data_IF_544770526131
#
_entry.id   IF_544770526131
#
_cell.length_a   1.000
_cell.length_b   1.000
_cell.length_c   1.000
_cell.angle_alpha   90.00
_cell.angle_beta   90.00
_cell.angle_gamma   90.00
#
_symmetry.space_group_name_H-M   'P 1'
#
loop_
_entity.id
_entity.type
_entity.pdbx_description
1 polymer ?
#
# COMPACT_ATOMS: atom_id res chain seq x y z
N UNK A 1 -18.38 -22.67 14.44
CA UNK A 1 -17.18 -22.69 14.15
C UNK A 1 -16.28 -21.43 14.92
N UNK A 2 -15.16 -22.09 15.58
CA UNK A 2 -14.46 -20.94 16.61
C UNK A 2 -13.69 -19.86 15.74
N UNK A 3 -14.26 -18.72 15.67
CA UNK A 3 -13.30 -17.37 15.14
C UNK A 3 -12.24 -17.92 14.57
N UNK A 4 -10.84 -18.87 15.53
CA UNK A 4 -10.05 -19.13 14.99
C UNK A 4 -9.74 -19.91 13.49
N UNK A 5 -10.50 -21.04 13.73
CA UNK A 5 -10.94 -21.80 12.59
C UNK A 5 -11.38 -20.86 11.19
N UNK A 6 -12.10 -19.98 11.21
CA UNK A 6 -12.34 -19.24 9.98
C UNK A 6 -11.05 -18.36 9.92
N UNK A 7 -10.13 -17.94 11.00
CA UNK A 7 -8.85 -16.87 10.39
C UNK A 7 -7.78 -17.86 9.60
N UNK A 8 -8.06 -18.81 10.35
CA UNK A 8 -6.78 -20.28 9.87
C UNK A 8 -7.10 -20.22 8.25
N UNK A 9 -8.70 -20.05 8.01
CA UNK A 9 -8.90 -20.83 6.63
C UNK A 9 -8.41 -19.53 5.63
N UNK A 10 -8.73 -18.76 6.11
CA UNK A 10 -8.62 -16.96 5.86
C UNK A 10 -6.95 -17.00 4.88
N UNK A 11 -5.90 -16.93 5.80
CA UNK A 11 -4.84 -17.02 5.66
C UNK A 11 -4.37 -18.82 5.30
N UNK A 12 -5.11 -19.53 4.98
CA UNK A 12 -4.58 -21.00 4.18
C UNK A 12 -4.80 -20.48 2.86
N UNK A 13 -6.06 -19.62 2.00
CA UNK A 13 -6.85 -18.82 1.40
C UNK A 13 -5.27 -17.97 0.59
N UNK A 14 -4.60 -17.13 1.43
CA UNK A 14 -4.01 -16.16 1.21
C UNK A 14 -2.81 -17.23 0.62
N UNK A 15 -1.99 -17.90 1.50
CA UNK A 15 -1.06 -18.70 1.05
C UNK A 15 -0.95 -19.17 -0.17
N UNK A 16 -1.93 -19.49 -0.79
CA UNK A 16 -2.15 -20.64 -1.77
C UNK A 16 -2.30 -19.38 -3.16
N UNK A 17 -2.71 -18.53 -2.94
CA UNK A 17 -3.26 -17.48 -3.65
C UNK A 17 -2.20 -16.65 -4.60
N UNK A 18 -2.34 -17.21 -6.16
CA UNK A 18 -1.07 -16.45 -6.82
C UNK A 18 -1.20 -14.80 -6.86
N UNK A 19 -1.89 -14.33 -6.43
CA UNK A 19 -2.28 -12.57 -6.14
C UNK A 19 -1.02 -12.14 -5.10
N UNK A 20 -0.75 -12.85 -3.90
CA UNK A 20 -0.22 -13.15 -2.95
C UNK A 20 1.46 -13.39 -3.27
N UNK A 21 1.87 -14.17 -4.42
CA UNK A 21 3.17 -14.06 -5.32
C UNK A 21 3.71 -12.94 -6.06
N UNK A 22 2.79 -12.81 -6.68
CA UNK A 22 2.67 -11.61 -7.39
C UNK A 22 2.78 -10.05 -6.75
N UNK A 23 2.36 -9.77 -5.72
CA UNK A 23 2.12 -8.56 -5.38
C UNK A 23 3.78 -8.45 -4.41
N UNK A 24 3.85 -9.32 -3.61
CA UNK A 24 5.33 -9.11 -3.20
C UNK A 24 6.39 -9.51 -4.53
N UNK A 25 6.69 -9.78 -5.82
CA UNK A 25 7.19 -9.53 -6.63
C UNK A 25 7.17 -7.98 -6.90
N UNK A 26 5.85 -7.42 -7.43
CA UNK A 26 5.57 -6.31 -7.64
C UNK A 26 6.31 -5.26 -6.66
N UNK A 27 6.53 -5.71 -5.87
CA UNK A 27 6.85 -4.68 -4.74
C UNK A 27 8.93 -4.85 -4.56
N UNK A 28 9.09 -6.12 -4.94
CA UNK A 28 10.77 -6.38 -5.11
C UNK A 28 10.93 -5.65 -6.54
N UNK A 29 9.82 -5.83 -7.81
CA UNK A 29 10.51 -5.16 -8.54
C UNK A 29 10.68 -3.51 -8.46
N UNK A 30 10.13 -2.64 -7.60
CA UNK A 30 9.81 -1.20 -7.13
C UNK A 30 11.07 -0.83 -6.78
N UNK A 31 11.74 -1.73 -5.68
CA UNK A 31 13.09 -1.94 -5.00
C UNK A 31 13.85 -1.62 -5.96
N UNK A 32 14.12 -2.54 -6.95
CA UNK A 32 14.66 -3.31 -7.83
C UNK A 32 15.42 -2.20 -8.99
N UNK A 33 14.13 -1.23 -9.44
CA UNK A 33 13.97 -0.33 -10.37
C UNK A 33 14.52 1.11 -9.48
N UNK A 34 14.60 1.60 -8.29
CA UNK A 34 15.54 2.45 -7.12
C UNK A 34 16.60 1.73 -6.85
N UNK A 35 17.12 0.62 -7.14
CA UNK A 35 18.07 0.77 -6.80
C UNK A 35 18.92 0.48 -8.06
N UNK A 36 18.38 0.53 -9.45
CA UNK A 36 18.85 0.14 -10.45
C UNK A 36 19.20 1.60 -11.08
N UNK A 37 18.13 2.72 -10.77
CA UNK A 37 18.44 4.41 -10.88
C UNK A 37 19.68 4.87 -10.34
N UNK A 38 19.69 4.15 -8.69
CA UNK A 38 20.85 4.48 -7.81
C UNK A 38 22.21 4.00 -8.50
N UNK A 39 22.10 2.63 -8.82
CA UNK A 39 23.09 2.14 -9.79
C UNK A 39 23.88 3.19 -10.81
N UNK A 40 22.60 3.62 -11.91
CA UNK A 40 23.55 4.28 -12.95
C UNK A 40 23.77 5.97 -12.48
N UNK A 41 23.61 6.37 -11.59
CA UNK A 41 23.62 7.62 -10.70
C UNK A 41 25.41 7.56 -10.32
N UNK A 42 25.63 6.24 -9.79
CA UNK A 42 27.05 5.67 -9.49
C UNK A 42 27.74 5.60 -10.48
N UNK A 43 27.34 5.54 -11.96
CA UNK A 43 27.90 5.05 -13.03
C UNK A 43 27.44 5.81 -14.15
N UNK A 44 27.37 7.19 -14.14
CA UNK A 44 27.19 8.18 -15.39
C UNK A 44 27.50 7.61 -16.59
N UNK A 45 28.92 7.21 -16.83
CA UNK A 45 29.44 6.99 -18.16
C UNK A 45 29.31 5.91 -18.88
N UNK A 46 28.06 4.90 -17.70
CA UNK A 46 27.11 3.38 -18.37
C UNK A 46 25.87 4.50 -19.02
N UNK A 47 25.21 5.53 -18.06
CA UNK A 47 24.15 5.73 -18.32
C UNK A 47 23.87 6.63 -19.46
N UNK A 48 25.26 7.35 -20.04
CA UNK A 48 25.11 8.05 -21.16
C UNK A 48 25.48 7.27 -22.56
N UNK A 49 26.18 6.16 -22.37
CA UNK A 49 26.20 5.23 -23.50
C UNK A 49 24.96 3.99 -23.79
N UNK A 50 24.12 4.60 -22.62
CA UNK A 50 23.07 3.70 -22.77
C UNK A 50 21.64 4.83 -23.75
N UNK A 51 22.53 5.71 -23.54
CA UNK A 51 21.12 6.55 -23.68
C UNK A 51 20.13 7.74 -22.85
N UNK A 52 20.18 7.12 -21.69
CA UNK A 52 19.32 6.94 -20.61
C UNK A 52 19.30 8.51 -19.97
N UNK A 53 20.84 9.27 -19.78
CA UNK A 53 20.85 10.26 -19.73
C UNK A 53 20.69 11.51 -20.42
N UNK A 54 19.20 11.58 -21.28
CA UNK A 54 18.50 13.41 -21.53
C UNK A 54 18.35 14.41 -20.57
N UNK A 55 18.79 15.59 -21.60
CA UNK A 55 19.07 16.94 -20.84
C UNK A 55 17.79 16.76 -19.30
N UNK A 56 16.67 16.60 -19.86
CA UNK A 56 15.85 16.32 -18.49
C UNK A 56 16.33 15.93 -17.45
N UNK A 57 16.89 14.14 -17.74
CA UNK A 57 17.40 13.25 -16.50
C UNK A 57 18.74 14.33 -15.59
N UNK A 58 19.44 14.31 -16.53
CA UNK A 58 20.67 15.31 -15.85
C UNK A 58 20.42 16.76 -14.96
N UNK A 59 19.46 17.58 -15.12
CA UNK A 59 18.50 18.12 -14.99
C UNK A 59 17.95 17.85 -13.47
N UNK A 60 17.53 16.76 -13.37
CA UNK A 60 16.67 16.34 -12.78
C UNK A 60 17.66 15.30 -11.11
N UNK A 61 18.79 14.89 -12.03
CA UNK A 61 19.75 14.31 -11.20
C UNK A 61 20.81 15.62 -10.55
N UNK A 62 21.08 16.48 -11.10
CA UNK A 62 21.33 17.65 -10.76
C UNK A 62 21.39 17.96 -8.88
N UNK A 63 21.93 17.67 -8.23
CA UNK A 63 21.88 17.85 -6.95
C UNK A 63 21.51 16.52 -5.81
N UNK A 64 20.89 15.74 -6.74
CA UNK A 64 20.92 14.29 -5.68
C UNK A 64 21.97 13.91 -5.58
N UNK A 65 22.83 13.22 -4.66
CA UNK A 65 23.64 11.94 -4.04
C UNK A 65 22.89 11.08 -3.74
N UNK A 66 24.21 9.86 -4.77
CA UNK A 66 23.99 8.61 -4.48
C UNK A 66 24.61 7.38 -3.16
N UNK A 67 23.91 8.15 -2.20
CA UNK A 67 23.66 7.87 -0.51
C UNK A 67 22.41 7.19 -0.48
N UNK A 68 22.55 6.43 0.59
CA UNK A 68 21.96 5.80 1.65
C UNK A 68 20.26 6.66 1.86
N UNK A 69 20.46 7.87 2.58
CA UNK A 69 19.39 9.04 2.40
C UNK A 69 18.71 9.45 1.28
N UNK A 70 19.40 9.27 -0.19
CA UNK A 70 18.47 9.41 -1.24
C UNK A 70 17.79 8.07 -1.77
N UNK A 71 18.38 7.44 -1.32
CA UNK A 71 17.88 5.57 -1.62
C UNK A 71 16.72 5.36 -0.27
N UNK A 72 16.58 5.63 0.25
CA UNK A 72 15.62 5.19 1.39
C UNK A 72 14.37 6.29 1.20
N UNK A 73 15.02 7.41 0.41
CA UNK A 73 13.97 8.60 0.45
C UNK A 73 12.83 7.94 -1.18
N UNK A 74 13.70 7.59 -2.29
CA UNK A 74 12.88 6.77 -3.30
C UNK A 74 11.97 5.61 -2.80
N UNK A 75 12.60 5.04 -1.66
CA UNK A 75 12.17 3.59 -1.32
C UNK A 75 10.57 4.16 -0.50
N UNK A 76 10.56 5.24 0.53
CA UNK A 76 9.41 5.97 1.27
C UNK A 76 8.71 6.48 0.13
N UNK A 77 8.71 7.18 -0.75
CA UNK A 77 8.04 8.00 -2.04
C UNK A 77 7.36 6.79 -2.45
N UNK A 78 8.01 6.16 -3.20
CA UNK A 78 7.38 4.67 -3.76
C UNK A 78 6.40 3.96 -3.38
N UNK A 79 7.18 3.64 -1.89
CA UNK A 79 6.37 3.01 -0.90
C UNK A 79 5.28 3.70 -0.47
N UNK A 80 4.87 5.01 -0.54
CA UNK A 80 3.86 5.71 -0.13
C UNK A 80 2.47 5.17 -0.76
N UNK A 81 2.63 6.39 -2.28
CA UNK A 81 1.37 5.93 -3.33
C UNK A 81 1.07 4.62 -4.04
N UNK A 82 2.00 3.76 -3.95
CA UNK A 82 2.22 2.61 -4.83
C UNK A 82 1.89 1.75 -3.76
N UNK A 83 2.34 2.05 -2.52
CA UNK A 83 1.45 0.88 -1.37
C UNK A 83 0.19 1.25 -1.12
N UNK A 84 -0.31 2.14 -1.28
CA UNK A 84 -1.56 2.54 -0.79
C UNK A 84 -2.67 1.72 -2.28
N UNK A 85 -2.12 1.62 -3.63
CA UNK A 85 -2.04 1.37 -4.25
C UNK A 85 -2.53 -0.65 -4.55
N UNK A 86 -1.26 -0.98 -3.51
CA UNK A 86 -1.60 -2.27 -3.44
C UNK A 86 -1.93 -3.14 -2.13
N UNK A 87 -1.99 -2.03 -1.13
CA UNK A 87 -3.30 -2.32 0.08
C UNK A 87 -4.31 -2.38 -0.60
N UNK A 88 -4.45 -1.22 -0.79
CA UNK A 88 -6.13 -1.34 -1.76
C UNK A 88 -6.56 -2.25 -2.96
N UNK A 89 -5.46 -2.92 -3.19
CA UNK A 89 -5.06 -4.34 -4.19
C UNK A 89 -5.88 -5.43 -3.67
N UNK A 90 -5.20 -5.60 -2.43
CA UNK A 90 -4.96 -6.68 -1.43
C UNK A 90 -5.83 -7.19 -0.57
N UNK A 91 -6.66 -5.53 -0.32
CA UNK A 91 -8.26 -5.60 0.51
C UNK A 91 -9.27 -5.95 -0.69
N UNK A 92 -9.52 -5.01 -1.91
CA UNK A 92 -10.38 -5.40 -3.03
C UNK A 92 -10.44 -7.37 -3.30
N UNK A 93 -9.32 -7.43 -3.23
CA UNK A 93 -9.35 -8.94 -3.92
C UNK A 93 -9.97 -10.12 -2.16
N UNK A 94 -9.27 -9.66 -1.50
CA UNK A 94 -9.26 -10.43 0.27
C UNK A 94 -11.52 -10.54 0.28
N UNK A 95 -11.97 -9.41 0.05
CA UNK A 95 -12.94 -8.80 0.20
C UNK A 95 -14.14 -9.21 -0.99
N UNK A 96 -13.52 -8.93 -2.30
CA UNK A 96 -14.48 -9.67 -3.33
C UNK A 96 -14.08 -10.54 -4.47
N UNK A 97 -13.02 -11.74 -4.29
CA UNK A 97 -12.86 -13.28 -4.71
C UNK A 97 -13.95 -13.72 -4.06
N UNK A 98 -14.82 -14.02 -2.91
CA UNK A 98 -15.57 -15.32 -2.69
C UNK A 98 -17.11 -14.81 -3.31
N UNK A 99 -17.12 -13.51 -4.13
CA UNK A 99 -18.43 -12.97 -5.33
C UNK A 99 -17.81 -13.44 -6.19
N UNK A 100 -16.70 -13.44 -6.60
CA UNK A 100 -16.09 -13.97 -8.18
C UNK A 100 -16.59 -15.46 -8.49
N UNK A 101 -15.58 -15.72 -7.20
CA UNK A 101 -15.69 -17.64 -7.09
C UNK A 101 -17.16 -17.98 -6.81
N UNK A 102 -18.59 -17.28 -6.56
CA UNK A 102 -19.52 -17.79 -6.16
C UNK A 102 -19.56 -18.52 -5.08
N UNK A 103 -18.58 -18.76 -3.98
CA UNK A 103 -18.52 -19.14 -2.77
C UNK A 103 -19.22 -18.20 -1.41
N UNK A 104 -19.88 -17.09 -1.81
CA UNK A 104 -20.33 -16.19 -0.95
C UNK A 104 -21.47 -17.26 -0.22
N UNK A 105 -22.34 -17.99 -0.98
CA UNK A 105 -23.23 -19.04 -0.44
C UNK A 105 -23.10 -19.75 0.41
N UNK A 106 -22.20 -20.55 0.18
CA UNK A 106 -21.52 -21.72 1.44
C UNK A 106 -20.84 -20.97 2.66
N UNK A 107 -20.40 -19.56 2.08
CA UNK A 107 -19.73 -19.16 3.68
C UNK A 107 -21.39 -18.37 4.50
N UNK A 108 -22.28 -18.19 4.20
CA UNK A 108 -23.14 -17.77 4.48
C UNK A 108 -24.16 -18.91 5.54
N UNK A 109 -23.51 -20.28 4.89
CA UNK A 109 -24.48 -21.33 5.79
C UNK A 109 -23.53 -21.77 7.04
N UNK A 110 -22.46 -21.56 7.12
CA UNK A 110 -21.63 -21.49 8.48
C UNK A 110 -22.22 -20.81 9.69
N UNK A 111 -22.10 -21.42 10.97
CA UNK A 111 -22.77 -21.02 12.41
C UNK A 111 -21.69 -20.02 12.81
N UNK A 112 -21.24 -19.09 11.77
CA UNK A 112 -20.19 -17.54 12.29
C UNK A 112 -21.05 -16.88 12.49
N UNK A 113 -20.61 -15.27 13.22
CA UNK A 113 -21.29 -14.43 12.91
C UNK A 113 -20.19 -13.84 11.82
N UNK A 114 -21.48 -12.73 10.68
CA UNK A 114 -20.70 -11.89 9.71
C UNK A 114 -19.72 -11.04 10.35
N UNK A 115 -20.22 -10.65 11.06
CA UNK A 115 -18.73 -9.61 11.91
C UNK A 115 -17.68 -10.48 11.89
N UNK A 116 -17.66 -11.74 12.30
CA UNK A 116 -16.49 -12.11 12.88
C UNK A 116 -15.96 -12.70 11.10
N UNK A 117 -16.75 -12.80 10.01
CA UNK A 117 -16.10 -13.06 8.63
C UNK A 117 -15.42 -11.99 8.41
N UNK A 118 -15.98 -10.51 8.51
CA UNK A 118 -15.14 -8.99 8.23
C UNK A 118 -14.49 -9.15 9.08
N UNK A 119 -14.01 -9.09 9.98
CA UNK A 119 -12.80 -9.11 11.46
C UNK A 119 -11.54 -10.01 10.98
N UNK A 120 -11.95 -11.13 10.55
CA UNK A 120 -11.36 -12.20 9.86
C UNK A 120 -10.83 -12.02 8.67
N UNK A 121 -11.31 -11.06 7.68
CA UNK A 121 -10.29 -10.88 6.25
C UNK A 121 -9.60 -9.31 6.28
N UNK A 122 -10.14 -8.67 7.32
CA UNK A 122 -9.12 -7.31 7.95
C UNK A 122 -8.04 -7.61 8.37
N UNK A 123 -8.24 -8.52 9.11
CA UNK A 123 -6.47 -9.29 10.07
C UNK A 123 -6.21 -9.73 9.07
N UNK A 124 -6.69 -10.52 8.12
CA UNK A 124 -5.82 -11.30 7.20
C UNK A 124 -5.01 -10.31 5.86
N UNK A 125 -5.87 -9.05 5.68
CA UNK A 125 -5.43 -8.26 5.30
C UNK A 125 -4.41 -7.29 5.44
N UNK A 126 -4.39 -6.81 6.69
CA UNK A 126 -3.73 -6.02 7.38
C UNK A 126 -2.17 -7.24 7.76
N UNK A 127 -2.75 -8.07 7.80
CA UNK A 127 -0.81 -8.80 8.19
C UNK A 127 -0.47 -9.51 6.82
N UNK A 128 -1.02 -9.78 5.65
CA UNK A 128 -0.47 -9.30 4.15
C UNK A 128 0.25 -8.50 4.31
N UNK A 129 -0.54 -7.40 4.18
CA UNK A 129 0.17 -5.85 4.08
C UNK A 129 1.66 -5.50 4.65
N UNK A 130 1.32 -5.58 6.06
CA UNK A 130 2.58 -5.64 7.36
C UNK A 130 3.97 -6.76 6.71
N UNK A 131 3.86 -8.18 6.19
CA UNK A 131 4.23 -9.05 5.65
C UNK A 131 5.14 -8.32 4.38
N UNK A 132 4.33 -7.64 3.74
CA UNK A 132 4.83 -6.94 2.51
C UNK A 132 5.59 -5.92 2.74
N UNK A 133 5.25 -4.90 3.95
CA UNK A 133 6.21 -3.95 4.37
C UNK A 133 7.02 -4.17 4.89
N UNK A 134 7.38 -5.44 5.66
CA UNK A 134 8.83 -5.99 6.43
C UNK A 134 9.41 -6.13 5.19
N UNK A 135 8.79 -7.19 4.06
CA UNK A 135 9.53 -7.18 2.60
C UNK A 135 10.37 -6.08 1.99
N UNK A 136 9.57 -5.30 1.93
CA UNK A 136 10.34 -3.91 1.08
C UNK A 136 11.34 -3.26 1.63
N UNK A 137 11.45 -3.58 3.06
CA UNK A 137 12.65 -3.12 3.98
C UNK A 137 13.69 -3.72 3.87
N UNK A 138 13.44 -5.15 4.24
CA UNK A 138 14.59 -6.47 3.62
C UNK A 138 15.07 -6.14 2.41
N UNK A 139 14.22 -6.15 1.50
CA UNK A 139 15.07 -5.53 -0.33
C UNK A 139 15.56 -4.45 -0.38
N UNK A 140 15.31 -3.51 0.15
CA UNK A 140 15.90 -2.27 0.01
C UNK A 140 17.10 -2.23 0.95
N UNK A 141 17.39 -2.79 1.83
CA UNK A 141 18.26 -2.87 2.88
C UNK A 141 19.46 -4.02 1.58
N UNK A 142 19.09 -5.06 1.31
CA UNK A 142 20.00 -6.06 0.41
C UNK A 142 20.12 -5.01 -0.72
N UNK A 143 19.16 -5.00 -1.52
CA UNK A 143 19.75 -4.45 -2.75
C UNK A 143 20.78 -2.70 -2.72
N UNK A 144 20.54 -2.08 -1.24
CA UNK A 144 21.67 -1.05 -1.13
C UNK A 144 22.76 -1.04 -0.42
N UNK A 145 22.85 -2.63 0.20
CA UNK A 145 24.37 -3.22 0.29
C UNK A 145 24.80 -4.16 -0.63
N UNK A 146 24.30 -4.51 -1.14
CA UNK A 146 25.09 -5.19 -2.81
C UNK A 146 25.11 -3.93 -3.36
N UNK A 147 24.88 -3.06 -3.58
CA UNK A 147 25.73 -1.67 -4.51
C UNK A 147 26.59 -0.65 -3.94
N UNK A 148 26.88 -1.33 -2.04
CA UNK A 148 27.56 -0.70 -1.69
C UNK A 148 27.60 0.79 -1.14
N UNK A 149 25.84 1.28 -1.47
CA UNK A 149 25.39 2.81 -1.11
C UNK A 149 26.11 3.30 -0.05
N UNK A 150 27.25 4.56 -0.08
CA UNK A 150 27.63 5.25 1.53
C UNK A 150 26.29 5.75 2.27
N UNK A 151 27.21 5.98 3.55
CA UNK A 151 26.25 7.07 4.29
C UNK A 151 24.84 6.07 5.18
N UNK A 152 24.57 4.82 5.35
CA UNK A 152 23.93 4.61 6.21
C UNK A 152 23.93 4.48 7.72
N UNK A 153 23.11 4.84 8.60
CA UNK A 153 22.81 5.04 10.04
C UNK A 153 22.12 4.23 10.51
N UNK A 154 21.91 4.56 11.75
CA UNK A 154 21.22 2.95 12.12
C UNK A 154 19.77 4.05 12.48
N UNK A 155 20.13 5.36 12.78
CA UNK A 155 19.38 6.44 13.60
C UNK A 155 18.47 6.79 11.50
N UNK A 156 18.99 6.43 10.75
CA UNK A 156 18.32 6.79 9.34
C UNK A 156 17.21 5.35 9.03
N UNK A 157 18.05 4.18 9.60
CA UNK A 157 16.97 3.20 9.05
C UNK A 157 16.04 3.49 9.76
N UNK A 158 16.10 3.29 11.04
CA UNK A 158 14.91 3.31 12.30
C UNK A 158 14.02 4.27 12.01
N UNK A 159 14.09 5.90 11.43
CA UNK A 159 13.26 6.24 11.12
C UNK A 159 12.86 6.01 9.73
N UNK A 160 13.61 5.43 8.60
CA UNK A 160 12.67 4.52 7.54
C UNK A 160 11.49 3.93 7.90
N UNK A 161 11.81 2.83 8.71
CA UNK A 161 11.26 1.67 9.20
C UNK A 161 9.85 2.35 9.79
N UNK A 162 9.88 3.02 10.72
CA UNK A 162 8.83 3.77 11.33
C UNK A 162 8.11 4.13 10.45
N UNK A 163 8.76 5.59 9.13
CA UNK A 163 7.84 6.15 8.44
C UNK A 163 7.12 5.04 7.58
N UNK A 164 7.80 4.07 7.27
CA UNK A 164 7.14 3.01 6.61
C UNK A 164 6.08 2.59 7.40
N UNK A 165 6.10 1.96 8.43
CA UNK A 165 4.88 0.83 9.15
C UNK A 165 3.82 2.45 8.94
N UNK A 166 4.09 3.77 9.60
CA UNK A 166 2.62 4.56 9.73
C UNK A 166 1.90 4.70 8.43
N UNK A 167 2.47 4.58 7.17
CA UNK A 167 2.50 4.62 6.26
C UNK A 167 1.54 3.71 5.80
N UNK A 168 1.96 2.25 6.11
CA UNK A 168 0.82 0.99 5.73
C UNK A 168 -0.13 0.73 6.89
N UNK A 169 -0.27 1.67 8.11
CA UNK A 169 -1.42 1.82 8.97
C UNK A 169 -2.29 2.80 8.17
N UNK A 170 -2.05 3.86 7.70
CA UNK A 170 -2.89 4.81 7.12
C UNK A 170 -3.10 4.28 5.73
N UNK A 171 -2.38 3.49 5.10
CA UNK A 171 -2.51 2.75 4.08
C UNK A 171 -4.11 2.10 3.89
N UNK A 172 -3.92 1.05 5.50
CA UNK A 172 -5.07 0.15 6.00
C UNK A 172 -6.49 0.93 6.87
N UNK A 173 -6.30 2.14 7.47
CA UNK A 173 -7.37 2.82 7.46
C UNK A 173 -8.02 3.64 6.18
N UNK A 174 -7.41 4.19 4.96
CA UNK A 174 -7.84 4.27 3.60
C UNK A 174 -8.54 3.42 2.54
N UNK A 175 -7.91 1.88 2.57
CA UNK A 175 -8.73 0.63 2.17
C UNK A 175 -9.93 0.28 2.95
N UNK A 176 -9.98 0.77 3.79
CA UNK A 176 -11.61 0.54 5.02
C UNK A 176 -12.59 0.77 3.72
N UNK A 177 -12.42 1.79 2.86
CA UNK A 177 -13.37 1.90 2.12
C UNK A 177 -13.58 1.17 0.87
N UNK A 178 -12.43 0.77 0.49
CA UNK A 178 -12.24 -0.26 -0.76
C UNK A 178 -13.00 -1.70 -0.50
N UNK A 179 -12.73 -2.17 0.98
CA UNK A 179 -13.64 -3.45 1.65
C UNK A 179 -15.04 -3.44 1.45
N UNK A 180 -15.45 -1.81 1.71
CA UNK A 180 -16.85 -1.52 1.36
C UNK A 180 -17.49 -1.60 -0.13
N UNK A 181 -16.47 -0.82 -1.03
CA UNK A 181 -17.38 -1.06 -2.52
C UNK A 181 -17.33 -2.32 -2.86
N UNK A 182 -15.89 -3.17 -2.44
CA UNK A 182 -16.11 -4.75 -3.20
C UNK A 182 -17.56 -5.47 -2.34
N UNK A 183 -17.90 -6.03 -1.25
CA UNK A 183 -18.41 -6.49 -0.99
C UNK A 183 -20.16 -5.70 -1.48
N UNK A 184 -20.00 -4.64 -1.74
CA UNK A 184 -21.49 -3.79 -2.16
C UNK A 184 -21.44 -4.11 -3.62
N UNK A 185 -20.48 -4.10 -4.02
CA UNK A 185 -20.69 -4.25 -5.59
C UNK A 185 -20.21 -5.92 -5.87
N UNK A 186 -19.94 -6.15 -4.99
CA UNK A 186 -20.14 -8.04 -4.97
C UNK A 186 -19.21 -8.78 -5.99
N UNK A 187 -17.75 -7.46 -6.16
CA UNK A 187 -16.59 -8.17 -6.81
C UNK A 187 -15.28 -7.79 -6.59
N UNK A 188 -14.29 -7.39 -7.47
CA UNK A 188 -12.96 -6.87 -7.16
C UNK A 188 -12.89 -5.32 -8.04
N UNK A 189 -12.87 -5.57 -9.28
CA UNK A 189 -13.38 -4.99 -10.43
C UNK A 189 -13.66 -3.11 -10.03
N UNK A 190 -14.67 -2.80 -9.45
CA UNK A 190 -14.97 -1.73 -8.77
C UNK A 190 -14.14 -1.03 -7.83
N UNK A 191 -13.58 -1.67 -7.20
CA UNK A 191 -12.98 -1.29 -5.61
C UNK A 191 -11.27 -1.27 -6.52
N UNK A 192 -11.00 -2.07 -7.16
CA UNK A 192 -9.77 -1.58 -8.25
C UNK A 192 -9.91 -0.24 -8.79
N UNK A 193 -11.15 0.00 -9.56
CA UNK A 193 -11.31 1.40 -10.52
C UNK A 193 -10.99 2.80 -9.03
N UNK A 194 -11.72 2.47 -7.97
CA UNK A 194 -11.58 3.09 -7.15
C UNK A 194 -10.69 3.56 -6.86
N UNK A 195 -9.38 2.21 -6.55
CA UNK A 195 -8.22 2.71 -5.89
C UNK A 195 -7.17 3.04 -7.05
N UNK A 196 -7.34 3.06 -8.47
CA UNK A 196 -6.70 4.15 -9.53
C UNK A 196 -7.61 4.94 -9.50
N UNK A 197 -8.95 5.52 -9.11
CA UNK A 197 -9.55 6.56 -9.01
C UNK A 197 -8.22 7.75 -7.60
N UNK A 198 -8.33 7.22 -6.94
CA UNK A 198 -7.87 7.74 -5.65
C UNK A 198 -6.33 8.34 -5.71
N UNK A 199 -5.71 7.51 -6.13
CA UNK A 199 -4.70 7.64 -6.82
C UNK A 199 -4.33 8.88 -7.21
N UNK A 200 -4.69 8.77 -8.76
CA UNK A 200 -5.36 9.69 -9.78
C UNK A 200 -5.43 11.00 -8.37
N UNK A 201 -6.42 11.29 -7.66
CA UNK A 201 -6.59 12.29 -7.06
C UNK A 201 -5.47 12.90 -6.26
N UNK A 202 -4.61 12.20 -5.44
CA UNK A 202 -4.24 11.61 -4.44
C UNK A 202 -2.37 12.92 -5.17
N UNK A 203 -2.64 12.22 -6.59
CA UNK A 203 -1.53 13.02 -6.98
C UNK A 203 -1.57 14.52 -7.60
N UNK A 204 -3.28 14.76 -7.95
CA UNK A 204 -3.58 16.20 -8.63
C UNK A 204 -3.68 16.78 -7.16
N UNK A 205 -3.82 16.44 -6.16
CA UNK A 205 -4.34 17.04 -4.41
C UNK A 205 -2.89 17.68 -3.83
N UNK A 206 -1.96 16.64 -4.12
CA UNK A 206 -0.89 16.04 -3.59
C UNK A 206 0.27 17.63 -3.40
N UNK A 207 -0.41 18.73 -4.58
CA UNK A 207 0.48 19.57 -4.78
C UNK A 207 -0.65 21.17 -4.65
N UNK A 208 -1.21 20.80 -3.76
CA UNK A 208 -2.08 21.91 -3.37
C UNK A 208 -2.28 22.05 -1.98
N UNK A 209 -2.71 23.31 -1.60
CA UNK A 209 -3.52 23.33 -0.14
C UNK A 209 -4.32 22.49 0.43
N UNK A 210 -5.16 21.41 -0.46
CA UNK A 210 -5.76 20.48 -0.15
C UNK A 210 -5.75 18.96 0.57
N UNK A 211 -4.07 19.10 0.11
CA UNK A 211 -3.42 17.52 0.31
C UNK A 211 -3.75 16.71 1.72
N UNK A 212 -4.02 17.89 2.74
CA UNK A 212 -4.08 17.57 4.24
C UNK A 212 -5.38 17.14 4.50
N UNK A 213 -6.23 17.38 3.62
CA UNK A 213 -7.85 16.74 3.55
C UNK A 213 -8.26 15.63 3.05
N UNK A 214 -7.28 15.26 1.96
CA UNK A 214 -7.63 14.10 0.68
C UNK A 214 -6.93 12.95 1.74
N UNK A 215 -7.41 11.71 2.06
CA UNK A 215 -7.17 10.62 2.73
C UNK A 215 -5.72 10.07 1.86
N UNK A 216 -6.13 9.48 0.83
CA UNK A 216 -4.85 9.35 -0.14
C UNK A 216 -3.58 10.11 -0.21
N UNK A 217 -4.01 11.63 0.06
CA UNK A 217 -3.01 12.47 -0.99
C UNK A 217 -1.98 12.54 0.85
N UNK A 218 -2.87 12.31 1.65
CA UNK A 218 -2.34 12.17 3.03
C UNK A 218 -0.91 11.63 3.21
N UNK A 219 -1.20 10.33 2.90
CA UNK A 219 -0.60 9.48 2.42
C UNK A 219 0.90 9.83 1.32
N UNK A 220 0.81 10.44 0.67
CA UNK A 220 1.88 10.78 -0.34
C UNK A 220 2.70 12.14 0.61
N UNK A 221 1.74 12.95 0.82
CA UNK A 221 2.58 14.23 1.83
C UNK A 221 3.48 13.31 3.40
N UNK A 222 2.96 12.78 3.70
CA UNK A 222 3.75 12.11 4.66
C UNK A 222 5.07 11.22 4.24
N UNK A 223 5.09 10.69 3.14
CA UNK A 223 6.06 10.46 1.89
C UNK A 223 7.25 11.17 1.80
N UNK A 224 6.95 12.44 1.83
CA UNK A 224 7.47 13.27 1.37
C UNK A 224 7.31 13.69 0.24
N UNK A 225 6.67 13.00 -1.27
CA UNK A 225 7.04 12.91 -2.25
C UNK A 225 5.91 14.19 -2.51
N UNK A 226 5.42 15.03 -1.89
CA UNK A 226 4.93 16.37 -2.15
C UNK A 226 5.87 17.53 -2.25
N UNK A 227 7.22 17.26 -1.75
CA UNK A 227 8.09 17.91 -0.80
C UNK A 227 8.27 18.62 0.51
N UNK A 228 9.68 18.81 0.85
CA UNK A 228 9.68 18.86 2.40
C UNK A 228 8.80 19.93 2.91
N UNK A 229 8.10 20.96 2.51
CA UNK A 229 7.19 22.05 3.48
C UNK A 229 6.10 21.47 3.41
N UNK A 230 5.36 20.36 3.47
CA UNK A 230 3.92 20.08 3.51
C UNK A 230 3.68 19.13 4.98
N UNK A 231 3.73 19.65 6.30
CA UNK A 231 3.07 19.33 7.32
C UNK A 231 2.11 18.81 7.47
N UNK A 232 1.71 17.48 8.09
CA UNK A 232 0.60 16.72 8.36
C UNK A 232 -0.13 17.66 9.62
N UNK A 233 -0.59 18.62 9.81
CA UNK A 233 -1.90 18.70 10.95
C UNK A 233 -2.50 17.47 11.56
N UNK A 234 -2.98 17.97 12.60
CA UNK A 234 -3.88 17.09 13.60
C UNK A 234 -5.58 16.95 12.38
N UNK A 235 -5.80 17.39 12.03
CA UNK A 235 -6.92 17.85 10.64
C UNK A 235 -6.91 16.34 9.83
N UNK A 236 -5.74 16.29 9.64
CA UNK A 236 -5.53 14.93 8.92
C UNK A 236 -5.41 13.82 9.32
N UNK A 237 -4.95 13.88 10.24
CA UNK A 237 -5.26 12.36 11.38
C UNK A 237 -6.52 12.00 11.60
N UNK A 238 -7.63 12.89 11.56
CA UNK A 238 -8.83 13.14 12.10
C UNK A 238 -9.60 12.36 10.63
N UNK A 239 -8.79 12.66 9.50
CA UNK A 239 -9.52 12.69 8.07
C UNK A 239 -9.68 11.57 7.79
N UNK A 240 -8.25 10.80 8.23
CA UNK A 240 -7.80 9.16 8.32
C UNK A 240 -8.55 8.64 8.82
N UNK A 241 -8.95 8.42 10.49
CA UNK A 241 -9.64 7.55 11.45
C UNK A 241 -11.17 7.65 10.82
N UNK A 242 -11.73 9.21 10.08
CA UNK A 242 -12.92 9.47 9.81
C UNK A 242 -12.91 8.16 8.80
N UNK A 243 -12.35 8.30 7.55
CA UNK A 243 -12.54 7.26 6.27
C UNK A 243 -12.41 6.02 6.74
N UNK A 244 -11.43 5.43 8.01
CA UNK A 244 -11.32 4.19 8.44
C UNK A 244 -12.82 4.06 9.03
N UNK A 245 -13.47 4.58 10.03
CA UNK A 245 -14.41 4.62 10.69
C UNK A 245 -15.86 4.05 9.85
N UNK A 246 -15.90 5.26 8.76
CA UNK A 246 -17.04 5.10 7.88
C UNK A 246 -16.71 3.90 7.08
N UNK A 247 -15.65 3.43 6.46
CA UNK A 247 -15.83 2.20 5.69
C UNK A 247 -15.90 1.10 6.35
N UNK A 248 -15.21 1.28 7.69
CA UNK A 248 -15.58 -0.14 8.43
C UNK A 248 -17.25 -0.58 8.77
N UNK A 249 -17.85 0.61 9.26
CA UNK A 249 -19.20 0.74 9.54
C UNK A 249 -20.28 0.63 8.18
N UNK A 250 -19.59 0.71 7.24
CA UNK A 250 -20.20 0.79 5.81
C UNK A 250 -20.16 -0.70 5.06
N UNK A 251 -19.10 -1.19 5.52
CA UNK A 251 -18.90 -2.86 5.42
C UNK A 251 -19.71 -3.86 6.55
N UNK A 252 -19.59 -3.19 7.73
CA UNK A 252 -20.08 -4.23 8.82
C UNK A 252 -22.08 -3.88 8.53
N UNK A 253 -22.79 -2.62 7.98
CA UNK A 253 -24.08 -2.43 8.14
C UNK A 253 -23.87 -3.60 6.77
N UNK A 254 -23.20 -3.68 5.54
CA UNK A 254 -23.78 -4.35 4.31
C UNK A 254 -23.56 -5.99 4.80
N UNK A 255 -22.59 -6.52 5.20
CA UNK A 255 -22.53 -7.44 5.51
C UNK A 255 -23.77 -8.53 7.06
N UNK A 256 -24.44 -7.35 7.81
CA UNK A 256 -24.72 -7.80 9.30
C UNK A 256 -26.39 -7.52 8.17
N UNK A 257 -26.50 -6.76 7.35
CA UNK A 257 -28.05 -6.61 7.35
C UNK A 257 -28.45 -6.51 5.85
N UNK A 258 -27.55 -6.86 4.99
CA UNK A 258 -27.90 -6.84 3.51
C UNK A 258 -28.58 -8.43 3.71
N UNK A 259 -30.09 -8.37 3.11
CA UNK A 259 -30.58 -9.80 2.98
C UNK A 259 -29.47 -10.61 1.70
N UNK A 260 -28.58 -11.14 1.56
CA UNK A 260 -27.98 -12.16 0.48
C UNK A 260 -28.87 -12.63 -0.06
N UNK A 261 -30.22 -12.72 0.10
CA UNK A 261 -31.01 -14.05 -0.28
C UNK A 261 -31.35 -13.65 -1.82
N UNK A 262 -30.38 -12.88 -2.62
CA UNK A 262 -30.84 -13.34 -4.39
C UNK A 262 -29.25 -13.87 -4.72
#
# INVERSE_FOLDING_TARGET
MRFLSVLGTEFIKLRRSKVTWLTFAVYTFIVAMGALFMWLMMNPGVARSLGLLGQKANIALAGQSADWPSFLTLVVEMGGLGGAMLCSIIVAYVFGREYVEGTAKNMLALPTSRAGFVLAKLIVSAAWYAAMTVWIIAVAWIAGSMLRIPGLTTALFEATVVKLLAMALMSLCCASIVAWIAVETRGYFAPLGFAIFTIMLASIFGHTGWAPWVPWSIIGLYSGAAGSDATLGWGSYVVIAATMLVGLGLTLRHEVFADNGQ
#
